data_IF_390140870209
#
_entry.id   IF_390140870209
#
_cell.length_a   1.000
_cell.length_b   1.000
_cell.length_c   1.000
_cell.angle_alpha   90.00
_cell.angle_beta   90.00
_cell.angle_gamma   90.00
#
_symmetry.space_group_name_H-M   'P 1'
#
loop_
_entity.id
_entity.type
_entity.pdbx_description
1 polymer ?
#
# COMPACT_ATOMS: atom_id res chain seq x y z
N UNK A 1 32.38 36.60 3.72
CA UNK A 1 31.92 36.12 2.11
C UNK A 1 31.66 34.54 2.51
N UNK A 2 30.64 34.27 2.73
CA UNK A 2 30.11 32.92 3.08
C UNK A 2 29.56 31.93 1.86
N UNK A 3 30.62 30.56 1.43
CA UNK A 3 29.70 29.99 1.21
C UNK A 3 30.42 28.61 0.70
N UNK A 4 30.26 27.33 1.48
CA UNK A 4 31.17 26.70 1.88
C UNK A 4 29.96 25.18 2.47
N UNK A 5 28.95 25.11 1.20
CA UNK A 5 27.87 24.20 1.09
C UNK A 5 28.74 22.86 1.77
N UNK A 6 28.13 22.72 2.90
CA UNK A 6 28.53 21.29 3.44
C UNK A 6 27.77 20.15 2.85
N UNK A 7 28.27 19.21 2.04
CA UNK A 7 27.52 18.45 1.37
C UNK A 7 26.56 17.46 1.96
N UNK A 8 24.98 17.71 1.73
CA UNK A 8 23.75 17.12 2.32
C UNK A 8 24.16 15.52 2.37
N UNK A 9 25.11 14.76 2.70
CA UNK A 9 24.97 13.49 2.70
C UNK A 9 24.42 12.99 3.94
N UNK A 10 22.78 13.23 4.27
CA UNK A 10 22.18 12.24 5.09
C UNK A 10 22.07 11.20 4.33
N UNK A 11 22.32 9.63 4.39
CA UNK A 11 22.00 8.71 3.22
C UNK A 11 20.87 8.06 3.35
N UNK A 12 20.05 9.07 2.42
CA UNK A 12 18.82 8.46 2.16
C UNK A 12 18.75 6.45 1.80
N UNK A 13 18.64 6.30 2.72
CA UNK A 13 18.04 5.12 2.44
C UNK A 13 16.84 4.80 1.32
N UNK A 14 17.44 4.21 0.48
CA UNK A 14 16.19 4.06 -0.58
C UNK A 14 15.31 3.40 0.11
N UNK A 15 13.66 3.75 -0.18
CA UNK A 15 12.72 3.03 0.29
C UNK A 15 12.42 1.61 -0.51
N UNK A 16 12.98 1.14 -1.41
CA UNK A 16 12.34 -0.09 -2.19
C UNK A 16 13.50 -1.04 -1.34
N UNK A 17 14.97 -0.87 -1.05
CA UNK A 17 15.43 -2.11 -0.64
C UNK A 17 15.52 -2.19 0.93
N UNK A 18 14.47 -1.30 1.73
CA UNK A 18 14.26 -1.43 2.97
C UNK A 18 13.14 -1.77 3.03
N UNK A 19 11.77 -1.39 2.54
CA UNK A 19 10.27 -2.09 1.63
C UNK A 19 10.94 -3.89 1.88
N UNK A 20 12.25 -4.29 0.84
CA UNK A 20 12.42 -5.40 0.77
C UNK A 20 12.65 -6.39 1.77
N UNK A 21 13.21 -5.60 3.21
CA UNK A 21 13.41 -6.60 4.15
C UNK A 21 12.79 -6.63 5.00
N UNK A 22 12.24 -7.84 5.39
CA UNK A 22 11.01 -8.48 6.50
C UNK A 22 10.78 -7.23 7.96
N UNK A 23 12.00 -7.19 8.19
CA UNK A 23 12.12 -6.30 9.52
C UNK A 23 11.58 -4.75 9.70
N UNK A 24 12.04 -4.47 8.75
CA UNK A 24 12.27 -2.81 7.88
C UNK A 24 10.63 -2.31 7.26
N UNK A 25 10.10 -3.51 6.74
CA UNK A 25 8.76 -3.42 6.31
C UNK A 25 7.76 -3.85 7.37
N UNK A 26 7.95 -4.34 8.22
CA UNK A 26 7.30 -4.79 9.55
C UNK A 26 6.70 -3.45 10.09
N UNK A 27 8.17 -2.63 10.31
CA UNK A 27 8.56 -1.71 11.42
C UNK A 27 7.67 -0.47 10.73
N UNK A 28 7.77 -0.11 9.28
CA UNK A 28 7.25 0.87 8.72
C UNK A 28 5.69 0.43 8.87
N UNK A 29 4.77 -0.87 8.64
CA UNK A 29 3.89 -1.27 8.95
C UNK A 29 3.24 -0.84 9.75
N UNK A 30 3.81 -0.89 11.05
CA UNK A 30 3.43 -0.97 12.97
C UNK A 30 3.52 0.83 13.35
N UNK A 31 4.55 1.08 12.59
CA UNK A 31 5.07 2.62 12.88
C UNK A 31 3.18 3.46 12.18
N UNK A 32 2.75 2.59 11.13
CA UNK A 32 1.67 3.62 10.07
C UNK A 32 0.42 3.14 10.91
N UNK A 33 0.43 1.58 11.32
CA UNK A 33 -1.02 1.48 13.06
C UNK A 33 -0.71 2.55 14.03
N UNK A 34 0.29 2.36 14.34
CA UNK A 34 0.06 3.28 16.05
C UNK A 34 -0.08 4.68 15.48
N UNK A 35 0.51 5.40 14.49
CA UNK A 35 0.03 6.63 14.36
C UNK A 35 -1.25 7.10 13.63
N UNK A 36 -1.74 5.76 12.79
CA UNK A 36 -3.13 5.79 12.23
C UNK A 36 -4.12 5.62 13.76
N UNK A 37 -3.73 4.79 14.58
CA UNK A 37 -4.68 4.61 15.79
C UNK A 37 -4.77 5.73 17.15
N UNK A 38 -3.12 6.36 16.69
CA UNK A 38 -3.48 7.76 17.81
C UNK A 38 -4.63 8.99 17.23
N UNK A 39 -4.29 9.15 15.63
CA UNK A 39 -5.45 10.03 14.81
C UNK A 39 -6.72 9.49 14.95
N UNK A 40 -6.73 8.53 14.56
CA UNK A 40 -8.69 7.64 14.47
C UNK A 40 -9.52 7.00 15.68
N UNK A 41 -8.88 6.97 16.52
CA UNK A 41 -9.64 6.45 18.12
C UNK A 41 -9.81 4.95 17.38
N UNK A 42 -9.66 4.16 16.40
CA UNK A 42 -9.39 2.64 15.98
C UNK A 42 -8.09 2.09 16.71
N UNK A 43 -8.38 1.14 17.16
CA UNK A 43 -6.64 0.22 17.98
C UNK A 43 -6.62 -0.79 16.75
N UNK A 44 -5.52 -0.77 15.97
CA UNK A 44 -5.03 -1.31 14.73
C UNK A 44 -3.76 -2.47 15.53
N UNK A 45 -4.11 -3.65 15.79
CA UNK A 45 -2.71 -4.18 15.63
C UNK A 45 -2.04 -4.73 14.69
N UNK A 46 -0.82 -4.86 14.39
CA UNK A 46 0.08 -6.13 13.87
C UNK A 46 0.01 -7.39 14.10
N UNK A 47 -0.52 -8.12 13.52
CA UNK A 47 -0.31 -9.50 13.73
C UNK A 47 0.91 -10.59 13.13
N UNK A 48 1.95 -10.62 13.80
CA UNK A 48 3.40 -10.79 13.86
C UNK A 48 3.53 -12.41 12.53
N UNK A 49 2.56 -13.15 12.92
CA UNK A 49 2.81 -14.36 12.11
C UNK A 49 1.73 -13.94 10.67
N UNK A 50 0.96 -13.51 10.86
CA UNK A 50 0.31 -13.23 9.40
C UNK A 50 0.57 -12.34 8.42
N UNK A 51 1.47 -11.10 9.08
CA UNK A 51 2.01 -10.43 8.29
C UNK A 51 3.44 -11.10 7.75
N UNK A 52 4.10 -12.35 8.78
CA UNK A 52 5.11 -13.10 7.74
C UNK A 52 4.42 -13.59 6.63
N UNK A 53 3.46 -14.32 6.98
CA UNK A 53 3.02 -15.03 5.51
C UNK A 53 2.59 -13.99 4.44
N UNK A 54 2.02 -13.06 4.70
CA UNK A 54 2.28 -12.00 3.78
C UNK A 54 2.96 -11.83 3.03
N UNK A 55 4.60 -11.01 3.55
CA UNK A 55 5.31 -10.62 2.95
C UNK A 55 6.00 -11.70 2.46
N UNK A 56 6.20 -13.14 2.84
CA UNK A 56 6.85 -14.05 2.11
C UNK A 56 5.96 -14.78 1.19
N UNK A 57 4.70 -14.79 0.99
CA UNK A 57 3.84 -14.72 -0.34
C UNK A 57 4.06 -13.02 -1.56
N UNK A 58 3.88 -12.42 -0.45
CA UNK A 58 4.66 -11.02 -1.60
C UNK A 58 5.70 -11.14 -2.27
N UNK A 59 7.05 -11.82 -1.40
CA UNK A 59 8.10 -11.35 -2.06
C UNK A 59 8.43 -12.96 -3.28
N UNK A 60 7.75 -13.52 -3.43
CA UNK A 60 7.62 -14.34 -5.00
C UNK A 60 7.13 -13.60 -5.62
N UNK A 61 6.05 -12.84 -5.53
CA UNK A 61 5.38 -11.99 -6.52
C UNK A 61 6.43 -11.38 -7.15
N UNK A 62 7.42 -10.74 -6.17
CA UNK A 62 8.45 -9.78 -6.37
C UNK A 62 9.45 -10.55 -7.60
N UNK A 63 10.06 -11.30 -7.77
CA UNK A 63 10.82 -12.33 -8.01
C UNK A 63 10.22 -13.13 -9.28
N UNK A 64 8.86 -13.26 -9.55
CA UNK A 64 8.19 -13.54 -10.93
C UNK A 64 7.83 -12.39 -11.46
N UNK A 65 7.85 -11.07 -10.73
CA UNK A 65 7.54 -9.90 -11.57
C UNK A 65 9.13 -8.92 -11.95
N UNK A 66 10.26 -9.48 -11.66
CA UNK A 66 11.50 -8.52 -11.57
C UNK A 66 11.76 -8.43 -13.12
N UNK A 67 11.08 -8.77 -14.17
CA UNK A 67 11.22 -8.87 -15.63
C UNK A 67 10.51 -7.59 -16.17
N UNK A 68 9.94 -7.15 -15.56
CA UNK A 68 8.84 -6.05 -15.71
C UNK A 68 9.82 -4.83 -14.98
N UNK A 69 10.35 -4.44 -14.32
CA UNK A 69 10.99 -3.61 -13.52
C UNK A 69 11.95 -2.64 -15.15
N UNK A 70 12.94 -3.71 -15.87
CA UNK A 70 13.36 -3.05 -16.53
C UNK A 70 12.60 -2.25 -17.72
N UNK A 71 11.05 -2.90 -17.97
CA UNK A 71 10.29 -2.31 -19.31
C UNK A 71 9.66 -1.24 -18.56
N UNK A 72 9.13 -0.92 -17.29
CA UNK A 72 8.60 0.43 -16.64
C UNK A 72 8.41 -0.30 -15.09
N UNK A 73 9.40 0.85 -14.70
CA UNK A 73 9.69 0.76 -13.43
C UNK A 73 8.49 1.40 -12.67
N UNK A 74 7.87 2.61 -12.94
CA UNK A 74 7.22 2.78 -12.11
C UNK A 74 5.90 1.86 -12.20
N UNK A 75 5.32 1.44 -13.48
CA UNK A 75 4.03 0.34 -13.30
C UNK A 75 4.76 -0.71 -12.59
N UNK A 76 6.23 -1.28 -12.53
CA UNK A 76 6.14 -2.30 -11.75
C UNK A 76 6.11 -1.95 -9.90
N UNK A 77 6.93 -0.95 -9.41
CA UNK A 77 6.48 -0.49 -7.96
C UNK A 77 5.15 -0.06 -7.74
N UNK A 78 4.47 0.43 -8.74
CA UNK A 78 3.09 0.53 -8.03
C UNK A 78 2.85 -1.11 -8.41
N UNK A 79 2.75 -2.01 -9.32
CA UNK A 79 2.60 -3.43 -9.47
C UNK A 79 2.58 -4.18 -8.08
N UNK A 80 3.69 -3.71 -7.61
CA UNK A 80 4.28 -4.68 -6.12
C UNK A 80 4.06 -4.44 -5.02
N UNK A 81 3.53 -3.07 -5.23
CA UNK A 81 2.78 -2.24 -3.95
C UNK A 81 0.99 -2.72 -3.66
N UNK A 82 0.70 -2.75 -4.71
CA UNK A 82 -0.65 -3.41 -5.14
C UNK A 82 -0.94 -4.88 -4.68
N UNK A 83 0.08 -5.81 -4.79
CA UNK A 83 0.81 -7.41 -4.55
C UNK A 83 0.68 -7.39 -3.04
N UNK A 84 1.85 -6.41 -2.74
CA UNK A 84 1.30 -6.80 -1.11
C UNK A 84 0.38 -5.86 -0.36
N UNK A 85 -0.41 -4.81 -0.94
CA UNK A 85 -2.04 -4.58 -0.19
C UNK A 85 -2.55 -6.36 -0.14
N UNK A 86 -2.59 -6.73 -1.72
CA UNK A 86 -3.45 -8.40 -1.67
C UNK A 86 -3.11 -8.77 -0.80
N UNK A 87 -1.68 -9.10 -0.53
CA UNK A 87 -1.17 -9.97 0.35
C UNK A 87 -1.69 -9.77 2.12
N UNK A 88 -1.46 -9.08 2.10
CA UNK A 88 -1.42 -8.02 3.48
C UNK A 88 -2.98 -8.43 3.83
N UNK A 89 -4.19 -7.98 3.34
CA UNK A 89 -5.47 -8.28 3.36
C UNK A 89 -5.48 -9.81 3.43
N UNK A 90 -5.80 -10.44 2.54
CA UNK A 90 -5.76 -11.90 1.96
C UNK A 90 -5.36 -12.73 3.53
N UNK A 91 -4.23 -11.96 4.01
CA UNK A 91 -3.86 -12.93 5.61
C UNK A 91 -4.42 -12.07 6.60
N UNK A 92 -5.29 -11.05 6.47
CA UNK A 92 -5.40 -10.04 7.60
C UNK A 92 -4.35 -9.90 8.14
N UNK A 93 -2.98 -9.36 8.06
CA UNK A 93 -2.00 -8.98 8.55
C UNK A 93 -2.00 -7.92 9.60
N UNK A 94 -3.13 -7.24 9.16
CA UNK A 94 -4.09 -6.40 10.46
C UNK A 94 -4.64 -6.52 10.79
N UNK A 95 -5.14 -6.48 12.65
CA UNK A 95 -6.50 -6.37 13.08
C UNK A 95 -7.29 -5.18 13.79
N UNK A 96 -8.03 -4.76 13.72
CA UNK A 96 -8.82 -4.19 14.56
C UNK A 96 -9.14 -4.93 16.01
N UNK A 97 -8.67 -4.15 17.09
CA UNK A 97 -9.12 -4.46 17.51
C UNK A 97 -9.89 -3.82 19.40
N UNK A 98 -10.54 -2.80 19.09
CA UNK A 98 -11.16 -1.86 19.41
C UNK A 98 -12.56 -2.61 19.79
N UNK A 99 -12.44 -2.75 21.18
CA UNK A 99 -13.79 -3.28 21.74
C UNK A 99 -14.94 -2.06 22.48
N UNK A 100 -14.86 -1.29 21.87
CA UNK A 100 -15.78 -0.10 22.37
C UNK A 100 -15.34 1.24 21.65
N UNK A 101 -16.80 1.65 20.93
CA UNK A 101 -16.24 2.88 20.66
C UNK A 101 -16.24 4.26 20.81
N UNK A 102 -15.57 4.93 20.78
CA UNK A 102 -14.64 5.84 21.59
C UNK A 102 -15.74 7.09 21.60
N UNK A 103 -16.52 7.45 22.06
CA UNK A 103 -17.34 8.65 22.32
C UNK A 103 -17.60 10.01 21.63
N UNK A 104 -16.12 10.20 21.33
CA UNK A 104 -15.65 11.38 20.83
C UNK A 104 -14.36 11.49 19.68
N UNK A 105 -14.75 10.43 19.00
CA UNK A 105 -13.96 10.34 17.93
C UNK A 105 -14.40 11.85 16.74
N UNK A 106 -13.45 12.26 16.24
CA UNK A 106 -13.62 12.96 15.15
C UNK A 106 -13.84 11.57 13.88
N UNK A 107 -14.71 12.40 13.60
CA UNK A 107 -15.12 11.34 11.84
C UNK A 107 -13.49 11.43 11.04
N UNK A 108 -12.63 10.22 10.99
CA UNK A 108 -12.03 9.94 10.06
C UNK A 108 -12.43 10.25 8.22
N UNK A 109 -13.09 9.41 7.81
CA UNK A 109 -14.02 8.90 7.36
C UNK A 109 -15.45 7.85 6.90
N UNK A 110 -16.57 8.14 6.60
CA UNK A 110 -17.69 7.51 6.77
C UNK A 110 -16.76 5.74 6.37
N UNK A 111 -15.40 6.05 5.46
CA UNK A 111 -14.97 4.78 4.95
C UNK A 111 -14.32 3.68 5.76
N UNK A 112 -13.79 4.92 6.38
CA UNK A 112 -12.66 4.59 7.67
C UNK A 112 -13.12 4.32 9.18
N UNK A 113 -14.65 4.13 9.14
CA UNK A 113 -15.16 4.11 10.18
C UNK A 113 -16.13 2.66 9.66
N UNK A 114 -16.61 2.05 8.95
CA UNK A 114 -17.37 0.68 8.51
C UNK A 114 -16.25 0.31 7.83
N UNK A 115 -14.98 0.24 7.40
CA UNK A 115 -13.46 -0.79 7.43
C UNK A 115 -12.53 -0.26 7.36
N UNK A 116 -11.91 -0.01 8.94
CA UNK A 116 -11.04 0.94 8.99
C UNK A 116 -9.33 0.08 8.85
N UNK A 117 -9.37 -1.24 8.83
CA UNK A 117 -8.25 -2.52 8.52
C UNK A 117 -7.75 -2.42 6.79
N UNK A 118 -8.87 -2.31 6.28
CA UNK A 118 -8.50 -1.95 4.74
C UNK A 118 -8.32 -0.79 4.31
N UNK A 119 -9.09 0.30 4.87
CA UNK A 119 -8.71 1.98 5.01
C UNK A 119 -7.50 2.39 5.39
N UNK A 120 -6.95 1.55 6.43
CA UNK A 120 -5.46 2.20 6.67
C UNK A 120 -3.82 0.98 5.81
N UNK A 121 -4.73 -0.29 5.36
CA UNK A 121 -4.05 -0.58 4.56
C UNK A 121 -3.85 -0.41 3.13
N UNK A 122 -4.93 0.10 2.74
CA UNK A 122 -4.73 1.04 1.51
C UNK A 122 -4.01 1.94 1.39
N UNK A 123 -4.40 2.92 2.03
CA UNK A 123 -3.92 4.33 2.72
C UNK A 123 -2.16 4.43 2.79
N UNK A 124 -2.03 3.05 3.61
CA UNK A 124 -0.37 2.61 3.84
C UNK A 124 0.56 2.66 2.51
N UNK A 125 -0.08 1.81 1.44
CA UNK A 125 0.29 1.34 0.65
C UNK A 125 0.19 2.46 -1.05
N UNK A 126 -0.71 4.09 -0.53
CA UNK A 126 -1.00 4.76 -1.70
C UNK A 126 0.47 5.62 -0.83
N UNK A 127 0.71 5.58 0.31
CA UNK A 127 2.21 6.41 0.45
C UNK A 127 3.24 5.64 0.43
N UNK A 128 3.17 4.50 0.07
CA UNK A 128 4.47 3.21 -0.40
C UNK A 128 5.03 3.88 -1.74
N UNK A 129 3.80 4.17 -2.33
CA UNK A 129 3.54 4.34 -4.08
C UNK A 129 4.29 5.80 -4.35
N UNK A 130 3.88 6.62 -3.20
CA UNK A 130 4.35 8.62 -3.86
C UNK A 130 6.02 7.85 -3.49
N UNK A 131 6.51 8.11 -2.06
CA UNK A 131 7.42 7.40 -1.56
C UNK A 131 8.39 6.49 -2.78
N UNK A 132 8.46 5.53 -2.99
CA UNK A 132 8.83 4.89 -4.11
C UNK A 132 8.87 5.56 -5.17
N UNK A 133 8.25 5.72 -5.85
CA UNK A 133 8.03 6.47 -7.32
C UNK A 133 8.75 7.81 -7.22
N UNK A 134 8.73 8.82 -6.00
CA UNK A 134 9.69 9.39 -6.18
C UNK A 134 10.83 9.35 -5.56
N UNK A 135 11.23 8.65 -5.09
CA UNK A 135 12.53 7.79 -4.67
C UNK A 135 13.49 7.29 -5.71
N UNK A 136 12.81 6.05 -6.76
CA UNK A 136 13.74 5.07 -7.44
C UNK A 136 13.54 5.57 -8.65
N UNK A 137 12.04 6.46 -8.93
CA UNK A 137 11.63 6.98 -10.76
C UNK A 137 11.64 8.72 -10.89
N UNK A 138 11.68 9.49 -9.63
CA UNK A 138 11.75 10.93 -9.71
C UNK A 138 10.46 11.47 -9.76
N UNK A 139 9.06 10.44 -9.91
CA UNK A 139 7.78 10.64 -10.29
C UNK A 139 6.99 11.20 -9.29
N UNK A 140 6.45 12.21 -9.31
CA UNK A 140 4.71 12.53 -8.62
C UNK A 140 3.94 11.70 -8.60
N UNK A 141 3.18 10.91 -7.96
CA UNK A 141 1.94 10.43 -7.77
C UNK A 141 0.74 10.57 -6.89
N UNK A 142 -0.37 10.83 -7.29
CA UNK A 142 -1.16 11.43 -6.57
C UNK A 142 -2.70 10.19 -6.61
N UNK A 143 -3.19 9.87 -5.73
CA UNK A 143 -4.36 8.61 -6.16
C UNK A 143 -5.68 9.49 -6.83
N UNK A 144 -6.36 9.64 -7.41
CA UNK A 144 -7.58 9.29 -8.16
C UNK A 144 -8.91 10.16 -7.66
N UNK A 145 -9.80 10.67 -7.76
CA UNK A 145 -11.01 10.98 -6.82
C UNK A 145 -11.57 9.93 -6.33
N UNK A 146 -11.37 8.89 -6.99
CA UNK A 146 -11.98 7.53 -6.76
C UNK A 146 -11.88 7.15 -5.50
N UNK A 147 -10.17 7.24 -4.44
CA UNK A 147 -9.95 6.99 -3.18
C UNK A 147 -11.03 7.53 -2.89
N UNK A 148 -12.04 8.37 -2.42
CA UNK A 148 -12.95 9.31 -2.20
C UNK A 148 -14.11 8.42 -1.57
N UNK A 149 -14.53 7.23 -3.19
CA UNK A 149 -15.88 7.40 -3.29
C UNK A 149 -16.21 6.19 -2.45
N UNK A 150 -16.96 6.09 -1.68
CA UNK A 150 -17.66 4.72 -0.88
C UNK A 150 -18.52 3.67 -1.23
N UNK A 151 -18.89 4.10 -2.81
CA UNK A 151 -19.57 3.21 -3.41
C UNK A 151 -18.28 2.10 -4.19
N UNK A 152 -17.25 2.59 -4.38
CA UNK A 152 -16.18 1.75 -4.77
C UNK A 152 -15.53 0.80 -3.59
N UNK A 153 -15.23 1.61 -2.53
CA UNK A 153 -15.08 0.81 -1.34
C UNK A 153 -16.22 -0.66 -0.77
N UNK A 154 -17.16 0.27 -0.90
CA UNK A 154 -17.69 -1.09 -0.71
C UNK A 154 -18.17 -2.19 -1.77
N UNK A 155 -18.07 -1.99 -3.35
CA UNK A 155 -17.69 -3.06 -3.93
C UNK A 155 -16.09 -3.36 -4.19
N UNK A 156 -15.27 -2.79 -3.77
CA UNK A 156 -13.96 -3.40 -3.36
C UNK A 156 -14.02 -4.38 -2.20
N UNK A 157 -14.36 -3.88 -0.75
CA UNK A 157 -14.78 -4.84 0.29
C UNK A 157 -14.89 -5.81 0.09
N UNK A 158 -16.17 -6.49 -1.10
CA UNK A 158 -17.40 -7.56 -1.12
C UNK A 158 -16.66 -8.12 -1.99
N UNK A 159 -15.93 -8.02 -3.08
CA UNK A 159 -15.29 -8.75 -4.26
C UNK A 159 -14.13 -9.30 -3.66
N UNK A 160 -13.33 -8.92 -2.48
CA UNK A 160 -12.00 -9.38 -1.52
C UNK A 160 -12.83 -10.71 -0.92
N UNK A 161 -13.89 -10.71 -0.23
CA UNK A 161 -13.96 -11.98 0.41
C UNK A 161 -13.72 -13.43 -0.30
N UNK A 162 -14.38 -12.64 -2.03
CA UNK A 162 -13.91 -14.33 -2.95
C UNK A 162 -12.83 -14.23 -3.63
N UNK A 163 -12.19 -12.87 -3.98
CA UNK A 163 -11.05 -13.18 -5.01
C UNK A 163 -10.10 -12.11 -3.85
N UNK A 164 -9.10 -12.51 -3.15
CA UNK A 164 -8.32 -11.33 -2.34
C UNK A 164 -7.10 -10.50 -3.94
N UNK A 165 -6.98 -10.95 -4.50
CA UNK A 165 -6.18 -10.57 -5.73
C UNK A 165 -6.69 -9.40 -6.28
N UNK A 166 -7.94 -9.28 -6.24
CA UNK A 166 -8.73 -8.04 -6.72
C UNK A 166 -8.04 -6.48 -6.12
N UNK A 167 -7.58 -6.82 -4.95
CA UNK A 167 -6.90 -5.49 -4.29
C UNK A 167 -6.13 -4.52 -5.23
N UNK A 168 -5.18 -5.61 -6.29
CA UNK A 168 -4.61 -5.22 -7.38
C UNK A 168 -5.16 -4.43 -8.08
N UNK A 169 -6.54 -4.54 -8.66
CA UNK A 169 -7.00 -3.82 -9.88
C UNK A 169 -7.64 -2.85 -9.26
N UNK A 170 -8.06 -2.67 -7.51
CA UNK A 170 -9.14 -1.66 -7.32
C UNK A 170 -8.21 -0.78 -6.60
N UNK A 171 -6.38 -1.30 -6.36
CA UNK A 171 -5.71 -0.06 -5.91
C UNK A 171 -5.39 0.61 -7.04
N UNK A 172 -4.97 -0.11 -8.36
CA UNK A 172 -4.52 0.62 -9.68
C UNK A 172 -5.78 1.54 -10.11
N UNK A 173 -7.06 1.59 -9.76
CA UNK A 173 -8.19 2.46 -10.15
C UNK A 173 -8.22 3.54 -9.09
N UNK A 174 -7.82 3.29 -7.82
CA UNK A 174 -7.40 4.25 -6.67
C UNK A 174 -6.29 5.27 -6.84
N UNK A 175 -5.20 4.91 -7.80
CA UNK A 175 -4.24 5.16 -8.35
C UNK A 175 -4.42 5.83 -9.55
N UNK A 176 -5.60 5.85 -10.29
CA UNK A 176 -5.78 6.32 -11.23
C UNK A 176 -5.21 5.51 -12.70
N UNK A 177 -4.73 4.23 -12.47
CA UNK A 177 -4.01 3.67 -13.45
C UNK A 177 -5.52 2.96 -13.85
N UNK A 178 -5.34 2.20 -15.37
CA UNK A 178 -6.27 1.12 -15.50
C UNK A 178 -6.52 -0.22 -15.25
N UNK A 179 -7.28 -0.06 -14.49
CA UNK A 179 -7.38 -1.68 -13.85
C UNK A 179 -7.52 -2.86 -14.80
N UNK A 180 -6.29 -4.14 -14.40
CA UNK A 180 -6.57 -5.49 -14.92
C UNK A 180 -7.61 -6.19 -14.29
N UNK A 181 -9.17 -6.21 -14.53
CA UNK A 181 -9.89 -7.25 -13.05
C UNK A 181 -9.89 -8.79 -13.94
N UNK A 182 -9.00 -9.20 -14.74
CA UNK A 182 -8.80 -10.11 -15.06
C UNK A 182 -7.97 -11.02 -14.57
N UNK A 183 -6.97 -10.36 -14.55
CA UNK A 183 -5.69 -11.64 -14.30
C UNK A 183 -4.85 -10.07 -13.11
N UNK A 184 -5.24 -9.74 -12.24
CA UNK A 184 -4.64 -8.75 -11.36
C UNK A 184 -3.44 -8.86 -11.37
N UNK A 185 -2.93 -10.23 -10.89
CA UNK A 185 -1.69 -10.83 -10.08
C UNK A 185 -0.44 -11.03 -11.06
N UNK A 186 -0.89 -10.67 -12.69
CA UNK A 186 0.01 -10.80 -13.38
C UNK A 186 0.52 -9.44 -14.47
N UNK A 187 1.80 -9.23 -13.76
CA UNK A 187 2.55 -8.61 -14.07
C UNK A 187 2.91 -8.15 -15.83
N UNK A 188 2.66 -8.58 -16.29
CA UNK A 188 3.06 -9.63 -17.55
C UNK A 188 1.92 -9.25 -18.77
N UNK A 189 0.59 -9.00 -17.77
CA UNK A 189 -0.36 -8.32 -18.80
C UNK A 189 -1.20 -6.90 -18.57
N UNK A 190 0.28 -6.22 -17.80
CA UNK A 190 -0.10 -4.30 -17.52
C UNK A 190 0.40 -3.85 -19.47
N UNK A 191 -0.77 -3.09 -19.83
CA UNK A 191 -0.04 -2.11 -20.55
C UNK A 191 0.66 -1.33 -20.15
N UNK A 192 2.28 -1.59 -20.15
CA UNK A 192 2.71 0.20 -19.87
C UNK A 192 2.33 0.95 -20.78
N UNK A 193 1.56 1.97 -19.57
CA UNK A 193 1.40 3.27 -19.79
C UNK A 193 2.23 3.99 -20.73
N UNK A 194 1.44 3.70 -22.12
CA UNK A 194 2.54 4.79 -22.95
C UNK A 194 2.58 6.27 -22.42
N UNK A 195 3.01 6.83 -21.42
CA UNK A 195 3.61 8.58 -21.55
C UNK A 195 3.35 9.32 -22.60
#
# INVERSE_FOLDING_TARGET
>A
MVDEHEPIARSIHRVWPALAKLSSCRLLLQQYCDDYSKNSGVLLELDDRQFTQAFVAWTQILEDSEFYLHKNAADYFQFCIGALLAELLKFKAVRDTSVTIIPHKKPSSEIADWWPTGFALTHFCVELVKKVSRQECGKVVEPSEKIGQLKIWQSYRENLLEEPMLAIAYFDDFMGITPNWRTPYYAGHRTAGID
#
